data_IF_192288816245
#
_entry.id   IF_192288816245
#
_cell.length_a   1.000
_cell.length_b   1.000
_cell.length_c   1.000
_cell.angle_alpha   90.00
_cell.angle_beta   90.00
_cell.angle_gamma   90.00
#
_symmetry.space_group_name_H-M   'P 1'
#
loop_
_entity.id
_entity.type
_entity.pdbx_description
1 polymer ?
#
# COMPACT_ATOMS: atom_id res chain seq x y z
N UNK A 1 -18.47 -23.61 3.20
CA UNK A 1 -17.05 -23.33 2.49
C UNK A 1 -16.88 -21.97 2.43
N UNK A 2 -16.02 -21.33 3.42
CA UNK A 2 -16.10 -19.94 3.15
C UNK A 2 -15.09 -19.41 2.17
N UNK A 3 -15.58 -18.09 1.10
CA UNK A 3 -15.17 -17.74 -0.25
C UNK A 3 -13.44 -17.06 0.36
N UNK A 4 -13.77 -16.43 1.01
CA UNK A 4 -12.40 -15.58 1.70
C UNK A 4 -11.22 -16.88 2.77
N UNK A 5 -11.71 -18.11 2.77
CA UNK A 5 -10.59 -19.05 3.17
C UNK A 5 -10.09 -19.88 1.82
N UNK A 6 -11.02 -19.69 0.62
CA UNK A 6 -10.11 -20.05 -0.94
C UNK A 6 -9.46 -19.36 -1.18
N UNK A 7 -9.64 -17.87 -1.53
CA UNK A 7 -8.89 -16.82 -1.33
C UNK A 7 -7.48 -16.67 -0.55
N UNK A 8 -7.47 -16.64 0.60
CA UNK A 8 -6.31 -17.04 1.22
C UNK A 8 -5.67 -18.13 0.62
N UNK A 9 -5.99 -19.19 0.62
CA UNK A 9 -5.44 -20.58 0.59
C UNK A 9 -5.08 -20.72 -1.32
N UNK A 10 -5.52 -19.81 -2.36
CA UNK A 10 -4.55 -19.28 -3.23
C UNK A 10 -3.79 -18.35 -3.15
N UNK A 11 -3.90 -17.19 -2.71
CA UNK A 11 -2.97 -16.50 -1.93
C UNK A 11 -1.61 -17.00 -1.25
N UNK A 12 -2.09 -17.91 -0.54
CA UNK A 12 -0.92 -18.46 0.33
C UNK A 12 0.21 -19.40 -0.15
N UNK A 13 -0.54 -20.46 -1.35
CA UNK A 13 0.05 -21.00 -2.25
C UNK A 13 0.75 -20.21 -3.59
N UNK A 14 0.43 -18.88 -4.23
CA UNK A 14 0.80 -18.63 -4.61
C UNK A 14 2.31 -17.97 -4.47
N UNK A 15 2.30 -17.34 -3.23
CA UNK A 15 2.97 -16.39 -2.22
C UNK A 15 4.69 -17.82 -2.09
N UNK A 16 3.97 -19.36 -1.66
CA UNK A 16 4.94 -20.14 -1.89
C UNK A 16 5.68 -20.96 -2.61
N UNK A 17 4.63 -20.57 -3.77
CA UNK A 17 5.75 -21.26 -5.10
C UNK A 17 6.12 -19.86 -6.22
N UNK A 18 6.19 -18.46 -5.23
CA UNK A 18 6.14 -17.46 -6.11
C UNK A 18 8.15 -17.48 -6.21
N UNK A 19 8.35 -17.76 -5.00
CA UNK A 19 10.09 -17.98 -4.68
C UNK A 19 10.34 -19.14 -5.75
N UNK A 20 9.82 -19.93 -6.71
CA UNK A 20 10.57 -20.83 -7.33
C UNK A 20 10.44 -20.59 -8.98
N UNK A 21 9.64 -19.68 -9.33
CA UNK A 21 9.33 -18.68 -10.52
C UNK A 21 10.39 -17.68 -10.70
N UNK A 22 10.94 -17.73 -11.50
CA UNK A 22 11.39 -16.80 -12.31
C UNK A 22 10.84 -15.32 -12.47
N UNK A 23 11.25 -14.04 -11.77
CA UNK A 23 10.32 -12.91 -11.98
C UNK A 23 9.60 -13.00 -13.63
N UNK A 24 10.89 -13.53 -14.61
CA UNK A 24 10.65 -13.42 -16.26
C UNK A 24 9.32 -13.79 -16.26
N UNK A 25 8.91 -15.03 -15.28
CA UNK A 25 7.62 -15.32 -16.43
C UNK A 25 6.00 -14.65 -15.88
N UNK A 26 6.42 -13.90 -14.43
CA UNK A 26 5.19 -13.37 -13.78
C UNK A 26 4.69 -12.32 -15.03
N UNK A 27 6.14 -11.55 -15.46
CA UNK A 27 5.93 -10.60 -16.56
C UNK A 27 5.34 -10.51 -17.92
N UNK A 28 5.41 -12.31 -18.18
CA UNK A 28 5.52 -13.04 -19.23
C UNK A 28 3.60 -13.16 -19.27
N UNK A 29 3.01 -14.40 -17.98
CA UNK A 29 1.63 -14.10 -17.87
C UNK A 29 0.86 -12.78 -17.92
N UNK A 30 1.28 -11.48 -18.18
CA UNK A 30 -0.11 -10.42 -18.48
C UNK A 30 0.55 -9.89 -19.80
N UNK A 31 1.74 -10.77 -20.83
CA UNK A 31 2.30 -9.98 -22.11
C UNK A 31 1.45 -11.25 -23.17
N UNK A 32 0.69 -12.91 -22.72
CA UNK A 32 0.11 -13.79 -23.57
C UNK A 32 -1.15 -12.87 -23.63
N UNK A 33 -2.01 -12.25 -23.16
CA UNK A 33 -3.33 -11.89 -23.08
C UNK A 33 -3.33 -10.30 -24.32
N UNK A 34 -1.67 -10.12 -24.62
CA UNK A 34 -1.05 -9.00 -25.05
C UNK A 34 -1.01 -9.50 -26.82
N UNK A 35 -0.26 -10.77 -26.88
CA UNK A 35 0.55 -11.01 -28.01
C UNK A 35 -0.29 -10.83 -29.08
N UNK A 36 -2.02 -10.84 -29.07
CA UNK A 36 -2.85 -10.98 -29.60
C UNK A 36 -3.44 -9.86 -30.92
N UNK A 37 -2.34 -8.59 -30.81
CA UNK A 37 -2.42 -7.26 -31.46
C UNK A 37 -0.43 -6.86 -31.42
N UNK A 38 0.77 -6.99 -32.58
CA UNK A 38 1.89 -7.07 -32.48
C UNK A 38 2.64 -5.97 -31.64
N UNK A 39 3.51 -6.78 -31.38
CA UNK A 39 4.35 -5.42 -30.74
C UNK A 39 4.20 -4.89 -29.35
N UNK A 40 3.98 -5.11 -28.04
CA UNK A 40 3.80 -4.14 -27.13
C UNK A 40 4.91 -3.53 -26.45
N UNK A 41 5.40 -2.21 -27.46
CA UNK A 41 5.74 -1.44 -26.72
C UNK A 41 5.31 -1.13 -25.48
N UNK A 42 6.22 -0.79 -23.87
CA UNK A 42 5.49 -0.78 -22.92
C UNK A 42 5.49 1.15 -22.93
N UNK A 43 3.48 1.12 -23.53
CA UNK A 43 3.73 2.43 -23.78
C UNK A 43 3.28 3.30 -22.08
N UNK A 44 4.33 4.20 -22.13
CA UNK A 44 4.21 4.70 -20.94
C UNK A 44 2.65 5.84 -20.94
N UNK A 45 1.95 5.97 -20.19
CA UNK A 45 1.05 6.20 -19.62
C UNK A 45 1.17 7.85 -18.99
N UNK A 46 2.33 8.10 -18.28
CA UNK A 46 2.38 8.96 -17.42
C UNK A 46 2.67 8.71 -15.94
N UNK A 47 2.79 9.92 -15.65
CA UNK A 47 3.53 9.83 -13.70
C UNK A 47 2.24 10.03 -13.24
N UNK A 48 2.23 8.91 -12.14
CA UNK A 48 0.77 8.92 -10.80
C UNK A 48 1.76 9.37 -9.65
N UNK A 49 1.51 10.19 -8.75
CA UNK A 49 1.32 10.13 -7.21
C UNK A 49 0.41 9.52 -6.54
N UNK A 50 0.58 8.38 -5.36
CA UNK A 50 -0.24 7.62 -4.48
C UNK A 50 -0.05 8.05 -3.44
N UNK A 51 -0.88 9.03 -2.65
CA UNK A 51 -1.04 9.55 -1.26
C UNK A 51 -1.46 8.51 -0.34
N UNK A 52 -0.50 7.84 0.48
CA UNK A 52 -1.31 6.66 1.65
C UNK A 52 -0.47 5.17 0.58
N UNK A 53 -0.31 4.57 1.81
CA UNK A 53 0.40 3.41 1.45
C UNK A 53 -1.08 2.16 1.89
N UNK A 54 -1.93 2.35 2.53
CA UNK A 54 -2.82 1.58 2.75
C UNK A 54 -3.33 0.79 1.71
N UNK A 55 -4.16 -0.55 1.83
CA UNK A 55 -4.47 -1.12 0.79
C UNK A 55 -5.58 -0.43 -0.63
N UNK A 56 -5.94 0.68 -0.23
CA UNK A 56 -6.43 1.13 -0.83
C UNK A 56 -5.41 2.09 -2.10
N UNK A 57 -4.03 2.49 -1.62
CA UNK A 57 -3.45 2.75 -1.97
C UNK A 57 -2.30 1.84 -2.73
N UNK A 58 -2.01 0.76 -2.21
CA UNK A 58 -0.79 -0.46 -2.70
C UNK A 58 -1.94 -1.07 -3.60
N UNK A 59 -2.97 -0.92 -3.78
CA UNK A 59 -3.50 -1.52 -4.97
C UNK A 59 -3.76 -0.99 -6.36
N UNK A 60 -4.35 0.50 -5.85
CA UNK A 60 -4.20 1.23 -7.18
C UNK A 60 -2.69 1.70 -7.61
N UNK A 61 -1.65 1.69 -7.03
CA UNK A 61 -0.26 1.64 -7.31
C UNK A 61 0.00 0.54 -8.20
N UNK A 62 -0.20 -0.62 -7.78
CA UNK A 62 -0.52 -2.18 -8.46
C UNK A 62 -0.87 -2.50 -9.56
N UNK A 63 -2.14 -1.74 -9.78
CA UNK A 63 -2.78 -1.91 -10.97
C UNK A 63 -1.85 -1.13 -12.10
N UNK A 64 -1.73 0.26 -11.50
CA UNK A 64 -1.32 1.53 -12.31
C UNK A 64 0.05 1.06 -13.08
N UNK A 65 1.16 0.75 -12.36
CA UNK A 65 2.17 0.24 -12.65
C UNK A 65 2.13 -0.95 -13.39
N UNK A 66 1.23 -1.72 -13.58
CA UNK A 66 1.05 -2.86 -14.72
C UNK A 66 0.74 -2.36 -16.08
N UNK A 67 -0.27 -1.18 -15.74
CA UNK A 67 -0.99 -0.35 -16.80
C UNK A 67 0.24 0.37 -17.64
N UNK A 68 1.49 0.28 -16.81
CA UNK A 68 2.22 1.17 -17.58
C UNK A 68 3.03 2.43 -17.21
N UNK A 69 1.96 3.07 -15.94
CA UNK A 69 2.10 4.41 -15.10
C UNK A 69 3.59 4.05 -14.73
N UNK A 70 4.54 5.70 -14.44
CA UNK A 70 5.34 5.60 -13.60
C UNK A 70 4.92 5.71 -12.31
N UNK A 71 4.86 5.11 -11.36
CA UNK A 71 4.20 5.36 -9.73
C UNK A 71 5.04 5.43 -8.76
N UNK A 72 4.29 6.69 -7.79
CA UNK A 72 5.19 6.90 -6.53
C UNK A 72 4.44 6.90 -5.61
N UNK A 73 4.46 6.15 -4.86
CA UNK A 73 3.57 6.01 -3.53
C UNK A 73 4.37 7.06 -2.40
N UNK A 74 3.39 8.17 -1.47
CA UNK A 74 3.75 9.01 -0.55
C UNK A 74 3.09 8.66 1.02
N UNK A 75 3.85 8.00 1.66
CA UNK A 75 3.60 7.75 2.76
C UNK A 75 3.88 8.69 3.94
N UNK A 76 2.48 8.85 4.82
CA UNK A 76 3.11 9.64 6.05
C UNK A 76 4.01 9.17 7.11
N UNK A 77 3.97 7.98 7.36
CA UNK A 77 4.80 7.05 8.32
C UNK A 77 5.86 6.72 7.63
N UNK A 78 6.88 5.98 8.68
CA UNK A 78 7.89 5.98 8.13
C UNK A 78 7.85 4.11 7.54
N UNK A 79 6.52 3.06 7.68
CA UNK A 79 6.80 2.18 7.37
C UNK A 79 5.48 2.36 6.54
N UNK A 80 5.19 1.68 4.93
CA UNK A 80 4.18 1.54 3.86
C UNK A 80 3.55 0.16 4.62
N UNK A 81 1.86 0.24 4.41
CA UNK A 81 1.18 -0.72 4.75
C UNK A 81 -0.16 0.00 5.13
N UNK A 82 0.24 1.23 5.98
CA UNK A 82 -0.80 1.84 6.11
C UNK A 82 -1.46 1.21 7.61
N UNK A 83 -2.59 1.26 7.56
CA UNK A 83 -3.78 0.49 8.50
C UNK A 83 -3.30 -1.13 8.72
N UNK A 84 -2.76 -2.02 7.84
CA UNK A 84 -2.53 -3.19 7.62
C UNK A 84 -1.06 -3.27 8.18
N UNK A 85 -0.38 -2.43 8.50
CA UNK A 85 0.84 -2.39 9.83
C UNK A 85 0.50 -1.87 11.16
N UNK A 86 0.02 -0.56 11.29
CA UNK A 86 -0.21 -0.17 12.12
C UNK A 86 -1.86 -0.89 13.10
N UNK A 87 -2.41 -0.85 12.06
CA UNK A 87 -3.89 -0.95 12.76
C UNK A 87 -4.47 -2.80 13.37
N UNK A 88 -3.57 -3.34 12.50
CA UNK A 88 -4.44 -4.93 12.30
C UNK A 88 -3.19 -5.72 13.26
N UNK A 89 -3.95 -6.43 14.55
CA UNK A 89 -2.23 -7.48 15.44
C UNK A 89 -1.49 -8.21 14.51
N UNK A 90 -0.58 -8.27 14.80
CA UNK A 90 0.44 -9.62 14.06
C UNK A 90 -0.34 -10.80 13.81
N UNK A 91 -0.79 -11.06 14.93
CA UNK A 91 -1.91 -12.79 15.26
C UNK A 91 -2.91 -12.92 14.28
N UNK A 92 -3.43 -11.74 13.50
CA UNK A 92 -4.54 -11.51 12.39
C UNK A 92 -3.79 -11.48 11.30
N UNK A 93 -3.06 -10.64 11.04
CA UNK A 93 -2.27 -10.13 9.75
C UNK A 93 -0.61 -10.08 10.02
N UNK A 94 -0.15 -11.50 10.12
CA UNK A 94 1.64 -11.31 9.84
C UNK A 94 2.10 -10.06 8.94
N UNK A 95 3.08 -9.18 9.80
CA UNK A 95 3.47 -8.47 9.27
C UNK A 95 4.47 -8.37 7.70
N UNK A 96 4.81 -9.66 7.83
CA UNK A 96 5.52 -10.38 7.06
C UNK A 96 4.71 -10.04 5.43
N UNK A 97 3.51 -10.67 5.50
CA UNK A 97 2.55 -10.73 4.72
C UNK A 97 2.52 -9.51 3.69
N UNK A 98 2.79 -8.65 4.27
CA UNK A 98 2.25 -6.77 4.03
C UNK A 98 3.76 -6.29 3.46
N UNK A 99 4.69 -6.52 4.04
CA UNK A 99 6.61 -6.33 3.79
C UNK A 99 6.14 -7.04 1.71
N UNK A 100 6.05 -8.75 1.80
CA UNK A 100 5.89 -9.14 0.37
C UNK A 100 5.10 -8.50 -0.27
N UNK A 101 4.15 -7.91 0.13
CA UNK A 101 3.12 -7.16 -1.15
C UNK A 101 3.72 -5.84 -1.69
N UNK A 102 4.51 -5.35 0.02
CA UNK A 102 5.25 -4.01 -0.83
C UNK A 102 6.67 -4.26 -1.49
N UNK A 103 7.43 -5.41 -1.12
CA UNK A 103 7.95 -5.96 -2.32
C UNK A 103 8.24 -5.91 -3.38
N UNK A 104 6.47 -6.75 -3.67
CA UNK A 104 5.99 -7.10 -5.31
C UNK A 104 5.94 -5.69 -5.80
N UNK A 105 5.58 -4.68 -5.03
CA UNK A 105 4.93 -3.47 -5.83
C UNK A 105 6.78 -2.83 -6.57
N UNK A 106 7.13 -2.43 -5.46
CA UNK A 106 8.98 -2.17 -5.42
C UNK A 106 9.38 -2.70 -6.88
N UNK A 107 9.10 -4.41 -7.25
CA UNK A 107 9.73 -5.15 -7.72
C UNK A 107 9.04 -4.54 -9.65
N UNK A 108 7.47 -4.30 -9.47
CA UNK A 108 7.26 -3.40 -10.29
C UNK A 108 7.52 -2.46 -11.33
N UNK A 109 8.44 -1.67 -10.54
CA UNK A 109 9.05 -0.21 -10.31
C UNK A 109 8.69 0.64 -9.80
N UNK A 110 7.34 0.36 -9.04
CA UNK A 110 6.70 1.57 -7.69
C UNK A 110 7.75 1.91 -6.94
N UNK A 111 7.92 3.68 -6.91
CA UNK A 111 8.63 4.16 -5.92
C UNK A 111 7.70 4.45 -4.55
N UNK A 112 8.61 4.05 -3.38
CA UNK A 112 8.13 4.15 -2.33
C UNK A 112 8.54 5.43 -1.12
N UNK A 113 8.28 6.57 -0.96
CA UNK A 113 9.04 7.90 -0.39
C UNK A 113 7.69 7.72 1.27
N UNK A 114 8.60 7.39 2.32
CA UNK A 114 8.18 7.16 3.60
C UNK A 114 8.55 8.74 4.12
N UNK A 115 7.96 8.76 5.43
CA UNK A 115 7.65 10.05 5.98
C UNK A 115 7.34 11.44 5.49
N UNK A 116 6.80 11.27 4.62
CA UNK A 116 5.92 12.25 3.74
C UNK A 116 4.46 12.63 4.15
N UNK A 117 4.28 13.74 4.58
CA UNK A 117 3.06 14.01 4.91
C UNK A 117 2.47 15.40 3.59
N UNK A 118 1.66 14.67 2.55
CA UNK A 118 1.47 15.48 1.73
C UNK A 118 0.29 16.64 2.47
N UNK A 119 0.61 17.61 1.87
CA UNK A 119 -0.33 18.49 2.40
C UNK A 119 0.58 19.28 3.49
N UNK A 120 1.85 19.01 3.98
CA UNK A 120 2.68 19.99 4.60
C UNK A 120 4.03 19.73 4.62
N UNK A 121 4.70 18.60 4.01
CA UNK A 121 5.47 18.59 3.43
C UNK A 121 6.06 18.39 1.81
N UNK A 122 4.74 18.44 1.30
CA UNK A 122 4.62 18.75 -0.40
C UNK A 122 3.42 19.20 -0.27
N UNK A 123 2.82 19.71 -1.08
CA UNK A 123 1.52 20.34 -2.14
C UNK A 123 0.87 19.08 -3.03
N UNK A 124 -0.50 19.34 -3.11
CA UNK A 124 -0.71 18.70 -4.18
C UNK A 124 -0.29 19.23 -5.67
N UNK A 125 -0.16 20.62 -5.16
CA UNK A 125 0.28 21.85 -6.89
C UNK A 125 1.62 21.32 -6.76
N UNK A 126 2.74 21.79 -5.97
CA UNK A 126 4.28 20.93 -6.21
C UNK A 126 3.80 19.84 -6.81
N UNK A 127 3.97 18.64 -6.45
CA UNK A 127 3.63 17.44 -7.36
C UNK A 127 3.31 17.57 -8.34
N UNK A 128 2.57 18.48 -8.79
CA UNK A 128 2.05 18.61 -9.97
C UNK A 128 2.74 19.28 -10.91
N UNK A 129 3.17 20.61 -10.55
CA UNK A 129 3.88 21.45 -11.09
C UNK A 129 5.66 21.79 -11.24
N UNK A 130 5.69 20.97 -9.86
CA UNK A 130 7.40 21.08 -9.65
C UNK A 130 7.88 19.45 -10.17
N UNK A 131 7.12 18.11 -9.36
CA UNK A 131 7.51 16.81 -9.35
C UNK A 131 6.84 16.31 -11.22
N UNK A 132 5.87 16.91 -11.74
CA UNK A 132 5.83 16.98 -12.93
C UNK A 132 4.59 15.54 -12.48
N UNK A 133 4.11 15.45 -11.84
CA UNK A 133 2.93 13.76 -11.62
C UNK A 133 1.77 14.34 -12.55
N UNK A 134 1.09 13.78 -13.26
CA UNK A 134 0.22 13.74 -14.56
C UNK A 134 -1.62 13.64 -13.44
N UNK A 135 -1.34 12.61 -12.59
CA UNK A 135 -2.44 12.31 -11.40
C UNK A 135 -2.25 12.47 -9.83
N UNK A 136 -3.07 12.29 -9.47
CA UNK A 136 -2.98 12.14 -8.01
C UNK A 136 -4.16 11.15 -7.74
N UNK A 137 -4.09 10.24 -6.76
CA UNK A 137 -4.73 9.48 -6.17
C UNK A 137 -4.90 9.55 -4.51
N UNK A 138 -5.85 9.79 -3.47
CA UNK A 138 -5.95 10.17 -2.62
C UNK A 138 -6.35 8.99 -1.53
N UNK A 139 -5.61 8.46 -0.98
CA UNK A 139 -5.78 6.60 -0.08
C UNK A 139 -5.26 7.26 1.10
N UNK A 140 -5.47 8.41 2.01
CA UNK A 140 -4.70 8.96 3.54
C UNK A 140 -5.70 7.79 4.18
N UNK A 141 -6.70 7.27 4.16
CA UNK A 141 -7.14 6.24 5.07
C UNK A 141 -8.23 7.41 5.82
N UNK A 142 -9.15 6.88 7.46
CA UNK A 142 -9.81 7.47 8.16
C UNK A 142 -8.53 7.09 9.28
N UNK A 143 -7.25 8.10 9.84
CA UNK A 143 -6.66 8.25 10.87
C UNK A 143 -7.20 8.39 12.07
N UNK A 144 -7.85 9.45 11.85
CA UNK A 144 -8.38 10.37 12.83
C UNK A 144 -9.00 10.04 13.72
N UNK A 145 -9.32 9.37 14.94
CA UNK A 145 -10.26 8.39 15.86
C UNK A 145 -10.99 9.60 15.86
N UNK A 146 -12.46 9.08 16.20
CA UNK A 146 -13.93 9.81 16.34
C UNK A 146 -14.13 9.36 17.91
N UNK A 147 -14.15 10.86 18.72
CA UNK A 147 -14.70 9.98 20.22
C UNK A 147 -15.84 10.36 20.54
N UNK A 148 -16.41 9.73 21.40
CA UNK A 148 -18.03 9.34 21.82
C UNK A 148 -18.46 10.61 22.75
N UNK A 149 -17.43 11.52 23.14
CA UNK A 149 -17.87 12.80 24.19
C UNK A 149 -18.53 11.83 25.14
N UNK A 150 -18.04 11.08 26.03
CA UNK A 150 -18.71 10.48 27.05
C UNK A 150 -18.00 11.04 28.25
N UNK A 151 -18.27 10.75 29.45
CA UNK A 151 -17.46 11.65 30.21
C UNK A 151 -16.14 10.42 30.56
N UNK A 152 -15.08 10.67 30.84
CA UNK A 152 -13.69 10.08 31.38
C UNK A 152 -13.21 9.79 29.98
N UNK A 153 -13.45 10.41 29.38
CA UNK A 153 -13.19 9.81 27.81
C UNK A 153 -11.46 10.80 27.72
N UNK A 154 -11.29 11.90 28.18
CA UNK A 154 -10.26 12.58 28.01
C UNK A 154 -9.09 12.25 29.50
N UNK A 155 -9.25 11.09 30.15
CA UNK A 155 -8.46 10.70 31.77
C UNK A 155 -7.22 10.19 30.98
N UNK A 156 -6.60 10.27 31.80
CA UNK A 156 -4.82 9.65 31.47
C UNK A 156 -5.13 8.09 31.52
N UNK A 157 -4.40 7.30 30.40
CA UNK A 157 -4.54 6.46 30.29
C UNK A 157 -6.09 5.32 29.52
N UNK A 158 -6.49 6.72 29.17
CA UNK A 158 -8.20 6.09 27.83
C UNK A 158 -7.34 6.93 26.90
N UNK A 159 -7.22 5.37 26.04
CA UNK A 159 -6.83 5.85 24.55
C UNK A 159 -7.96 5.64 23.13
N UNK A 160 -7.92 6.25 22.19
CA UNK A 160 -8.25 5.66 21.08
C UNK A 160 -7.96 4.42 20.50
N UNK A 161 -8.68 3.30 20.42
CA UNK A 161 -8.54 2.25 20.04
C UNK A 161 -7.05 2.65 18.20
N UNK A 162 -7.58 3.58 17.44
CA UNK A 162 -6.16 3.78 16.69
C UNK A 162 -5.04 4.01 17.34
N UNK A 163 -4.81 4.88 18.16
CA UNK A 163 -3.62 5.48 19.40
C UNK A 163 -2.70 4.32 19.77
N UNK A 164 -3.81 3.03 20.49
CA UNK A 164 -3.41 2.05 20.90
C UNK A 164 -2.66 1.13 20.18
N UNK A 165 -3.52 1.04 18.94
CA UNK A 165 -2.98 -0.24 17.95
C UNK A 165 -1.58 0.24 17.35
N UNK A 166 -1.26 1.63 16.72
CA UNK A 166 -0.47 2.51 16.49
C UNK A 166 0.67 2.01 17.19
N UNK A 167 0.73 2.32 18.71
CA UNK A 167 1.53 2.32 19.84
C UNK A 167 2.18 1.14 19.59
N UNK A 168 1.16 0.03 19.72
CA UNK A 168 1.57 -1.56 20.12
C UNK A 168 2.02 -1.99 19.13
N UNK A 169 1.64 -1.63 17.69
CA UNK A 169 2.93 -2.81 16.58
C UNK A 169 3.24 -1.89 15.77
N UNK A 170 3.03 -0.65 15.78
CA UNK A 170 4.38 0.45 14.98
C UNK A 170 5.31 0.65 16.04
N UNK A 171 5.28 1.27 17.01
CA UNK A 171 6.09 1.96 17.98
C UNK A 171 6.53 1.00 19.06
N UNK A 172 6.15 -0.67 18.83
CA UNK A 172 6.78 -1.70 19.94
C UNK A 172 6.31 -1.31 21.15
N UNK A 173 5.46 -0.24 21.71
CA UNK A 173 5.25 -0.24 22.69
C UNK A 173 5.08 -0.88 24.11
N UNK A 174 4.43 -2.06 23.78
CA UNK A 174 4.16 -3.96 24.66
C UNK A 174 5.64 -3.99 25.28
N UNK A 175 6.56 -4.20 24.43
CA UNK A 175 7.84 -4.71 24.32
C UNK A 175 8.63 -4.40 25.06
#
# INVERSE_FOLDING_TARGET
MGIGNLERFVADYHNKNAARRDLADVGAEYSENAENSGKSVKRYLGKAAVIGSGPAGLACAGDLAKAGCDVTIFEALHVAGGVLMYGIPEFRLPKEIVRQEVENLLRLGVKIETNMVIGKTLSIAELKDEYGFDAVFIGTGAGLPRFMNIEGEALKGVYSANEFLTRANLMKAAF
#
